data_IF_642368583303
#
_entry.id   IF_642368583303
#
_cell.length_a   1.000
_cell.length_b   1.000
_cell.length_c   1.000
_cell.angle_alpha   90.00
_cell.angle_beta   90.00
_cell.angle_gamma   90.00
#
_symmetry.space_group_name_H-M   'P 1'
#
loop_
_entity.id
_entity.type
_entity.pdbx_description
1 polymer ?
#
# COMPACT_ATOMS: atom_id res chain seq x y z
N UNK A 1 -7.60 13.91 -1.92
CA UNK A 1 -7.07 14.91 -1.16
C UNK A 1 -7.23 14.47 0.25
N UNK A 2 -6.04 14.52 1.47
CA UNK A 2 -7.11 14.03 3.00
C UNK A 2 -7.26 15.27 3.55
N UNK A 3 -8.10 14.78 4.28
CA UNK A 3 -8.63 15.79 5.63
C UNK A 3 -7.49 16.21 6.62
N UNK A 4 -6.69 15.21 6.53
CA UNK A 4 -5.28 15.32 7.73
C UNK A 4 -4.37 15.39 7.38
N UNK A 5 -3.07 16.21 7.83
CA UNK A 5 -1.81 16.73 7.65
C UNK A 5 -0.78 15.23 7.36
N UNK A 6 -0.40 15.58 6.13
CA UNK A 6 0.34 14.20 5.35
C UNK A 6 1.80 14.94 5.60
N UNK A 7 2.77 14.23 5.75
CA UNK A 7 4.13 13.94 4.96
C UNK A 7 4.91 13.87 4.18
N UNK A 8 5.90 14.43 3.09
CA UNK A 8 6.44 13.79 2.11
C UNK A 8 7.49 12.82 2.44
N UNK A 9 7.51 11.80 1.39
CA UNK A 9 9.07 11.32 1.69
C UNK A 9 10.09 11.96 1.55
N UNK A 10 10.55 12.63 0.90
CA UNK A 10 11.05 13.78 0.20
C UNK A 10 11.57 14.94 1.77
N UNK A 11 10.61 14.92 2.31
CA UNK A 11 10.79 15.48 3.65
C UNK A 11 11.55 15.03 4.98
N UNK A 12 11.34 13.76 5.01
CA UNK A 12 11.50 12.94 6.13
C UNK A 12 11.95 11.43 5.54
N UNK A 13 12.85 10.85 6.20
CA UNK A 13 13.71 9.97 6.07
C UNK A 13 13.29 8.70 5.90
N UNK A 14 12.66 8.84 7.49
CA UNK A 14 12.30 7.19 8.09
C UNK A 14 11.15 6.80 7.79
N UNK A 15 9.96 8.09 7.34
CA UNK A 15 8.70 7.87 6.19
C UNK A 15 9.34 7.34 4.97
N UNK A 16 10.48 7.90 4.28
CA UNK A 16 11.23 7.01 2.88
C UNK A 16 11.10 6.19 3.15
N UNK A 17 12.31 5.29 4.29
CA UNK A 17 12.58 3.98 4.64
C UNK A 17 11.27 3.23 4.97
N UNK A 18 10.46 3.74 5.52
CA UNK A 18 9.06 2.95 5.85
C UNK A 18 8.55 2.42 4.90
N UNK A 19 8.43 3.05 3.56
CA UNK A 19 7.58 3.14 2.53
C UNK A 19 8.37 1.87 1.45
N UNK A 20 9.56 2.32 1.51
CA UNK A 20 10.64 1.33 0.67
C UNK A 20 10.54 -0.26 1.21
N UNK A 21 10.36 -0.41 2.29
CA UNK A 21 10.82 -1.61 3.21
C UNK A 21 9.60 -2.66 2.99
N UNK A 22 8.32 -1.71 3.24
CA UNK A 22 7.34 -2.74 2.60
C UNK A 22 6.69 -2.36 1.47
N UNK A 23 7.36 -2.16 0.73
CA UNK A 23 6.80 -1.95 -0.82
C UNK A 23 7.66 -3.41 -1.39
N UNK A 24 8.73 -3.86 -0.99
CA UNK A 24 9.53 -4.85 -1.36
C UNK A 24 8.61 -6.70 -0.89
N UNK A 25 7.50 -6.12 -0.03
CA UNK A 25 6.42 -7.17 -0.20
C UNK A 25 5.81 -7.39 -0.45
N UNK A 26 5.26 -7.02 -1.70
CA UNK A 26 4.59 -6.67 -2.41
C UNK A 26 4.85 -7.62 -3.81
N UNK A 27 3.60 -8.20 -3.98
CA UNK A 27 4.14 -9.42 -5.15
C UNK A 27 4.22 -8.49 -6.47
N UNK A 28 5.69 -8.64 -6.94
CA UNK A 28 5.95 -8.55 -8.42
C UNK A 28 5.17 -7.03 -9.26
N UNK A 29 3.40 -7.90 -9.63
CA UNK A 29 3.16 -7.15 -10.82
C UNK A 29 2.26 -5.94 -9.84
N UNK A 30 2.77 -5.63 -8.54
CA UNK A 30 1.95 -4.03 -8.04
C UNK A 30 3.19 -3.21 -8.65
N UNK A 31 4.48 -3.61 -8.90
CA UNK A 31 5.30 -2.41 -9.34
C UNK A 31 5.05 -2.00 -10.40
N UNK A 32 3.90 -2.45 -11.75
CA UNK A 32 3.35 -1.39 -12.59
C UNK A 32 1.89 -0.81 -12.51
N UNK A 33 2.37 0.10 -12.61
CA UNK A 33 1.24 1.48 -11.75
C UNK A 33 0.29 0.88 -13.06
N UNK A 34 -1.42 1.19 -12.81
CA UNK A 34 -2.50 0.60 -12.94
C UNK A 34 -3.05 2.17 -13.02
N UNK A 35 -2.63 3.06 -12.46
CA UNK A 35 -3.79 4.57 -12.44
C UNK A 35 -2.48 5.40 -13.18
N UNK A 36 -2.60 6.06 -14.10
CA UNK A 36 -1.98 7.59 -14.00
C UNK A 36 -1.22 8.38 -12.75
N UNK A 37 -0.54 7.98 -12.12
CA UNK A 37 0.11 8.70 -10.87
C UNK A 37 0.85 9.99 -11.70
N UNK A 38 0.55 11.35 -11.18
CA UNK A 38 1.71 12.29 -10.99
C UNK A 38 3.38 11.71 -10.42
N UNK A 39 3.99 11.82 -11.34
CA UNK A 39 5.11 11.74 -11.08
C UNK A 39 5.48 11.79 -9.85
N UNK A 40 6.12 11.10 -8.88
CA UNK A 40 6.53 11.29 -7.41
C UNK A 40 5.64 11.35 -6.16
N UNK A 41 4.09 10.92 -7.14
CA UNK A 41 3.31 11.44 -5.97
C UNK A 41 3.02 9.63 -4.74
N UNK A 42 3.10 9.94 -3.93
CA UNK A 42 2.71 8.76 -2.86
C UNK A 42 1.26 8.98 -2.72
N UNK A 43 0.47 7.44 -3.01
CA UNK A 43 -1.29 7.35 -2.92
C UNK A 43 -1.66 7.80 -1.39
N UNK A 44 -2.67 8.41 -1.59
CA UNK A 44 -3.55 9.17 -0.52
C UNK A 44 -3.60 8.39 0.64
N UNK A 45 -3.73 6.88 0.36
CA UNK A 45 -4.06 5.69 1.83
C UNK A 45 -2.45 5.77 2.31
N UNK A 46 -1.46 5.74 1.29
CA UNK A 46 0.42 5.51 2.12
C UNK A 46 0.63 7.16 2.72
N UNK A 47 0.01 8.26 1.82
CA UNK A 47 0.24 9.62 2.67
C UNK A 47 -0.43 9.40 3.94
N UNK A 48 -1.67 9.08 3.95
CA UNK A 48 -2.44 9.20 5.65
C UNK A 48 -1.81 8.54 6.47
N UNK A 49 -1.22 7.35 6.53
CA UNK A 49 -0.10 7.20 7.13
C UNK A 49 1.12 7.90 7.67
N UNK A 50 1.23 8.72 6.77
CA UNK A 50 2.72 9.56 7.03
C UNK A 50 3.44 9.81 8.33
N UNK A 51 2.27 9.97 9.00
CA UNK A 51 2.77 11.28 10.70
C UNK A 51 3.58 9.74 11.44
N UNK A 52 3.58 8.45 11.02
CA UNK A 52 3.84 7.91 11.88
C UNK A 52 4.72 6.26 11.38
N UNK A 53 5.74 6.76 10.89
CA UNK A 53 6.18 6.01 9.59
C UNK A 53 6.62 4.38 10.21
N UNK A 54 6.42 4.04 11.67
CA UNK A 54 6.25 2.65 12.02
C UNK A 54 4.73 2.14 11.79
N UNK A 55 3.85 2.83 12.03
CA UNK A 55 2.39 2.17 11.70
C UNK A 55 2.51 2.00 10.27
N UNK A 56 2.86 3.42 9.34
CA UNK A 56 2.94 2.81 7.85
C UNK A 56 3.58 1.68 7.36
N UNK A 57 4.24 1.22 7.86
CA UNK A 57 5.50 -0.27 8.00
C UNK A 57 4.48 -1.31 8.15
N UNK A 58 4.17 -1.34 9.22
CA UNK A 58 3.25 -2.36 9.83
C UNK A 58 1.99 -2.94 9.22
N UNK A 59 1.55 -1.54 9.18
CA UNK A 59 0.06 -1.84 8.20
C UNK A 59 0.43 -2.27 6.97
N UNK A 60 1.08 -1.93 5.75
CA UNK A 60 1.18 -1.89 4.95
C UNK A 60 2.30 -3.80 4.75
N UNK A 61 3.09 -3.85 5.55
CA UNK A 61 3.89 -5.42 5.53
C UNK A 61 2.83 -5.97 5.91
N UNK A 62 1.49 -6.15 6.34
CA UNK A 62 0.55 -6.87 6.53
C UNK A 62 -0.08 -6.95 5.72
N UNK A 63 -0.50 -6.50 4.85
CA UNK A 63 -1.12 -6.41 3.61
C UNK A 63 0.10 -7.06 2.22
N UNK A 64 1.18 -7.07 2.61
CA UNK A 64 2.03 -7.57 1.96
C UNK A 64 2.43 -9.17 2.26
N UNK A 65 2.56 -9.51 3.95
CA UNK A 65 2.51 -10.95 3.87
C UNK A 65 1.14 -11.51 3.83
N UNK A 66 -0.35 -10.95 3.86
CA UNK A 66 -1.49 -11.37 3.25
C UNK A 66 -1.43 -11.95 1.64
N UNK A 67 -0.52 -10.93 0.68
CA UNK A 67 -0.94 -11.06 -0.87
C UNK A 67 0.20 -12.04 -1.15
N UNK A 68 1.50 -12.82 -0.02
CA UNK A 68 2.73 -13.24 -0.50
C UNK A 68 1.98 -14.78 -0.82
N UNK A 69 3.03 -14.95 -2.44
CA UNK A 69 3.02 -15.66 -3.25
C UNK A 69 3.42 -16.98 -2.67
N UNK A 70 3.71 -17.65 -1.37
CA UNK A 70 4.44 -18.46 -0.82
C UNK A 70 2.72 -19.09 0.54
N UNK A 71 1.69 -18.47 0.44
CA UNK A 71 0.87 -18.40 0.65
C UNK A 71 0.33 -19.82 -0.06
N UNK A 72 -0.90 -20.82 0.45
CA UNK A 72 -1.53 -21.97 0.17
C UNK A 72 -2.59 -21.23 -0.53
N UNK A 73 -2.52 -19.87 -1.50
CA UNK A 73 -3.41 -19.42 -2.01
C UNK A 73 -3.02 -19.19 -3.71
N UNK A 74 -3.63 -18.78 -4.60
CA UNK A 74 -3.56 -18.79 -5.97
C UNK A 74 -3.54 -16.68 -5.86
N UNK A 75 -3.11 -16.61 -7.15
CA UNK A 75 -2.69 -15.11 -7.38
C UNK A 75 -4.71 -14.65 -7.55
N UNK A 76 -5.19 -15.27 -8.27
CA UNK A 76 -6.50 -15.13 -8.74
C UNK A 76 -7.19 -15.42 -7.06
N UNK A 77 -7.07 -15.88 -6.55
CA UNK A 77 -7.90 -16.51 -5.21
C UNK A 77 -7.54 -15.17 -4.52
N UNK A 78 -6.22 -14.46 -4.07
CA UNK A 78 -6.22 -12.88 -3.25
C UNK A 78 -6.94 -12.01 -3.94
N UNK A 79 -6.74 -12.05 -5.58
CA UNK A 79 -7.45 -10.82 -6.13
C UNK A 79 -9.24 -11.25 -5.87
N UNK A 80 -9.68 -12.29 -5.82
CA UNK A 80 -10.84 -12.42 -5.64
C UNK A 80 -11.65 -12.59 -4.03
N UNK A 81 -10.26 -12.62 -3.17
CA UNK A 81 -10.95 -12.32 -1.58
C UNK A 81 -10.86 -10.17 -1.51
N UNK A 82 -9.50 -9.76 -2.36
CA UNK A 82 -9.83 -8.22 -2.09
C UNK A 82 -10.68 -7.65 -2.41
N UNK A 83 -10.98 -8.52 -3.95
CA UNK A 83 -12.18 -7.32 -4.39
C UNK A 83 -13.41 -7.75 -3.82
N UNK A 84 -14.09 -9.29 -3.17
CA UNK A 84 -14.94 -9.28 -2.26
C UNK A 84 -15.23 -8.05 -1.17
N UNK A 85 -14.02 -8.14 -0.40
CA UNK A 85 -13.74 -7.29 0.54
C UNK A 85 -14.07 -5.34 0.23
N UNK A 86 -13.34 -5.25 -0.94
CA UNK A 86 -14.13 -3.74 -1.42
C UNK A 86 -15.22 -3.22 -1.78
N UNK A 87 -15.84 -4.44 -2.00
CA UNK A 87 -17.17 -4.82 -2.80
C UNK A 87 -17.77 -4.59 -1.43
N UNK A 88 -17.90 -5.24 -0.46
CA UNK A 88 -18.62 -5.15 1.12
C UNK A 88 -18.85 -3.90 1.85
N UNK A 89 -17.30 -3.21 1.54
CA UNK A 89 -17.06 -2.16 2.28
C UNK A 89 -17.43 -1.01 0.75
N UNK A 90 -17.95 -1.18 0.35
CA UNK A 90 -18.50 -0.30 -0.91
C UNK A 90 -17.08 1.04 -1.01
N UNK A 91 -15.64 0.40 -1.21
CA UNK A 91 -14.47 0.80 -1.39
C UNK A 91 -14.27 1.01 -3.01
N UNK A 92 -14.70 2.54 -3.50
CA UNK A 92 -14.28 2.29 -5.07
C UNK A 92 -12.74 2.45 -5.31
N UNK A 93 -12.23 2.82 -4.50
CA UNK A 93 -10.99 2.50 -4.83
C UNK A 93 -10.15 1.15 -4.87
#
# INVERSE_FOLDING_TARGET
MTWIKTISPEDDEDLRKAIESQRDLYPIEYATPIHPTPDKQTSEIVASHSLIPDALHHAFATFGSLMSPDLPLTRRQHEMITTLVSVANRCHY
#
